data_IF_811186431207
#
_entry.id   IF_811186431207
#
_cell.length_a   1.000
_cell.length_b   1.000
_cell.length_c   1.000
_cell.angle_alpha   90.00
_cell.angle_beta   90.00
_cell.angle_gamma   90.00
#
_symmetry.space_group_name_H-M   'P 1'
#
loop_
_entity.id
_entity.type
_entity.pdbx_description
1 polymer ?
#
# COMPACT_ATOMS: atom_id res chain seq x y z
N UNK A 1 -10.71 -17.11 -9.63
CA UNK A 1 -10.67 -16.97 -7.75
C UNK A 1 -12.06 -16.12 -7.36
N UNK A 2 -12.13 -16.71 -6.31
CA UNK A 2 -13.77 -15.32 -5.68
C UNK A 2 -12.91 -14.99 -4.63
N UNK A 3 -12.68 -13.69 -4.69
CA UNK A 3 -12.17 -12.86 -4.07
C UNK A 3 -13.28 -12.99 -2.19
N UNK A 4 -11.75 -13.62 -1.16
CA UNK A 4 -12.50 -14.16 -0.34
C UNK A 4 -11.93 -12.70 0.84
N UNK A 5 -12.36 -11.13 0.67
CA UNK A 5 -12.08 -10.45 1.45
C UNK A 5 -12.38 -10.07 2.24
N UNK A 6 -12.07 -9.01 3.97
CA UNK A 6 -12.80 -8.80 4.60
C UNK A 6 -14.02 -8.32 4.51
N UNK A 7 -15.38 -8.56 5.02
CA UNK A 7 -16.67 -7.46 5.17
C UNK A 7 -17.05 -6.42 6.48
N UNK A 8 -16.12 -6.93 7.08
CA UNK A 8 -16.03 -5.73 8.09
C UNK A 8 -15.78 -4.14 7.46
N UNK A 9 -16.89 -3.27 8.02
CA UNK A 9 -17.40 -1.73 7.51
C UNK A 9 -16.75 -1.29 8.47
N UNK A 10 -15.85 -0.57 9.36
CA UNK A 10 -15.93 -0.04 10.61
C UNK A 10 -16.58 1.56 10.66
N UNK A 11 -15.85 1.79 9.15
CA UNK A 11 -16.53 3.42 8.97
C UNK A 11 -17.96 3.23 8.76
N UNK A 12 -18.82 2.57 8.77
CA UNK A 12 -20.30 2.33 8.67
C UNK A 12 -20.77 3.18 7.31
N UNK A 13 -20.17 3.12 6.14
CA UNK A 13 -20.18 3.61 4.88
C UNK A 13 -20.67 2.55 4.00
N UNK A 14 -20.97 1.25 4.08
CA UNK A 14 -22.38 -0.01 3.68
C UNK A 14 -20.84 -0.24 2.45
N UNK A 15 -19.75 0.21 2.31
CA UNK A 15 -18.66 -0.56 1.76
C UNK A 15 -17.53 -1.11 3.05
N UNK A 16 -17.27 -2.50 2.37
CA UNK A 16 -15.90 -3.13 3.44
C UNK A 16 -15.12 -2.21 3.14
N UNK A 17 -14.29 -2.08 4.21
CA UNK A 17 -12.87 -1.21 4.45
C UNK A 17 -12.28 -1.92 3.41
N UNK A 18 -12.18 -2.81 3.21
CA UNK A 18 -10.82 -3.36 2.30
C UNK A 18 -11.47 -2.92 1.13
N UNK A 19 -12.58 -2.67 0.09
CA UNK A 19 -12.63 -2.59 -0.48
C UNK A 19 -12.43 -0.64 -0.83
N UNK A 20 -13.12 -0.20 0.56
CA UNK A 20 -12.74 1.66 0.32
C UNK A 20 -11.07 1.57 0.07
N UNK A 21 -10.11 0.60 0.71
CA UNK A 21 -8.43 0.92 0.41
C UNK A 21 -8.36 1.08 -1.04
N UNK A 22 -9.34 -0.13 -1.57
CA UNK A 22 -9.43 -0.35 -2.81
C UNK A 22 -9.59 0.60 -3.97
N UNK A 23 -10.92 1.25 -3.69
CA UNK A 23 -10.91 2.88 -4.14
C UNK A 23 -10.39 4.05 -4.28
N UNK A 24 -10.17 4.08 -2.93
CA UNK A 24 -9.23 5.15 -2.62
C UNK A 24 -7.57 5.40 -3.71
N UNK A 25 -7.07 4.10 -3.87
CA UNK A 25 -6.74 3.60 -4.61
C UNK A 25 -6.10 3.92 -6.18
N UNK A 26 -7.64 3.69 -6.61
CA UNK A 26 -8.38 3.49 -7.87
C UNK A 26 -8.61 4.90 -8.31
N UNK A 27 -9.40 6.06 -7.37
CA UNK A 27 -8.98 7.33 -7.83
C UNK A 27 -7.79 8.21 -7.77
N UNK A 28 -7.26 7.34 -7.19
CA UNK A 28 -5.66 7.84 -7.50
C UNK A 28 -4.80 7.59 -9.32
N UNK A 29 -5.23 6.37 -9.32
CA UNK A 29 -5.00 5.56 -10.42
C UNK A 29 -6.40 6.36 -12.02
N UNK A 30 -7.15 7.40 -11.72
CA UNK A 30 -7.96 7.39 -12.08
C UNK A 30 -7.52 8.66 -12.80
N UNK A 31 -6.92 9.55 -11.43
CA UNK A 31 -6.25 10.79 -11.54
C UNK A 31 -5.05 11.00 -12.26
N UNK A 32 -4.40 9.98 -12.59
CA UNK A 32 -3.38 9.83 -13.19
C UNK A 32 -2.47 11.11 -12.53
N UNK A 33 -2.24 10.94 -11.31
CA UNK A 33 -1.76 11.73 -10.22
C UNK A 33 -0.07 11.57 -10.61
N UNK A 34 0.25 12.57 -11.00
CA UNK A 34 1.85 12.96 -11.98
C UNK A 34 2.96 12.44 -10.78
N UNK A 35 4.12 11.83 -11.11
CA UNK A 35 4.97 11.49 -10.05
C UNK A 35 6.11 12.50 -9.37
N UNK A 36 6.13 12.90 -8.74
CA UNK A 36 6.55 14.28 -8.22
C UNK A 36 7.55 13.88 -6.78
N UNK A 37 8.69 13.57 -6.44
CA UNK A 37 9.48 13.41 -5.30
C UNK A 37 9.77 14.12 -4.47
N UNK A 38 9.21 14.96 -3.84
CA UNK A 38 9.09 16.15 -2.73
C UNK A 38 9.09 16.30 -1.66
N UNK A 39 9.79 16.76 -1.06
CA UNK A 39 9.14 16.75 0.74
C UNK A 39 8.17 17.94 1.38
N UNK A 40 7.15 17.97 1.63
CA UNK A 40 6.05 19.11 2.22
C UNK A 40 6.37 19.06 3.90
N UNK A 41 5.94 20.64 4.14
CA UNK A 41 6.68 20.83 5.22
C UNK A 41 5.27 20.52 6.41
N UNK A 42 4.10 20.06 5.84
CA UNK A 42 2.54 19.59 6.89
C UNK A 42 2.62 18.06 6.45
N UNK A 43 3.48 17.13 5.35
CA UNK A 43 3.91 15.85 5.11
C UNK A 43 2.88 15.66 4.18
N UNK A 44 1.48 16.09 3.23
CA UNK A 44 1.22 15.87 2.82
C UNK A 44 1.04 16.38 0.98
N UNK A 45 1.24 15.78 0.19
CA UNK A 45 1.41 16.40 -1.37
C UNK A 45 0.16 17.11 -1.30
N UNK A 46 0.13 17.93 -2.39
CA UNK A 46 -1.31 18.22 -2.96
C UNK A 46 -1.62 17.26 -3.92
N UNK A 47 -2.95 17.39 -4.34
CA UNK A 47 -3.76 16.41 -4.97
C UNK A 47 -2.72 16.09 -6.41
N UNK A 48 -2.55 17.02 -6.95
CA UNK A 48 -1.88 17.04 -8.36
C UNK A 48 -0.63 16.26 -8.32
N UNK A 49 -0.23 15.78 -7.55
CA UNK A 49 1.08 15.33 -7.34
C UNK A 49 1.14 14.39 -6.53
N UNK A 50 2.36 12.90 -6.51
CA UNK A 50 3.23 12.18 -5.51
C UNK A 50 3.89 10.78 -5.68
N UNK A 51 3.75 10.16 -4.93
CA UNK A 51 4.68 8.74 -5.05
C UNK A 51 4.11 7.65 -5.04
N UNK A 52 4.88 6.62 -5.26
CA UNK A 52 4.23 5.30 -4.36
C UNK A 52 3.52 5.56 -3.62
N UNK A 53 4.32 5.50 -2.34
CA UNK A 53 3.46 5.68 -0.93
C UNK A 53 2.47 6.60 -0.82
N UNK A 54 2.37 7.52 -1.72
CA UNK A 54 1.00 8.77 -1.58
C UNK A 54 0.37 7.84 -1.90
N UNK A 55 -0.27 6.76 -2.64
CA UNK A 55 -1.46 5.94 -2.90
C UNK A 55 -2.05 5.22 -1.71
N UNK A 56 -1.23 4.50 -0.45
CA UNK A 56 -1.13 3.92 0.34
C UNK A 56 -1.96 4.72 1.44
N UNK A 57 -1.43 5.97 2.00
CA UNK A 57 -1.61 6.80 2.94
C UNK A 57 -3.26 7.37 2.41
N UNK A 58 -3.45 7.74 0.61
CA UNK A 58 -4.72 7.86 0.32
C UNK A 58 -5.88 7.24 0.32
N UNK A 59 -5.07 5.80 -0.05
CA UNK A 59 -6.10 4.60 -0.09
C UNK A 59 -6.60 3.99 1.30
N UNK A 60 -5.73 4.48 3.05
CA UNK A 60 -6.18 4.30 3.93
C UNK A 60 -7.48 5.07 4.61
N UNK A 61 -6.92 6.90 4.04
CA UNK A 61 -8.12 7.65 4.60
C UNK A 61 -9.46 7.62 3.80
N UNK A 62 -9.69 6.89 2.59
CA UNK A 62 -10.61 6.42 2.02
C UNK A 62 -11.59 5.38 2.83
N UNK A 63 -10.49 4.84 3.97
CA UNK A 63 -11.17 3.48 4.24
C UNK A 63 -11.66 4.21 6.49
N UNK A 64 -11.30 5.89 6.24
CA UNK A 64 -11.47 5.97 7.35
C UNK A 64 -10.25 6.05 8.28
N UNK A 65 -9.41 5.46 7.87
CA UNK A 65 -7.60 5.59 8.66
C UNK A 65 -6.86 6.08 8.27
N UNK A 66 -6.66 6.96 9.65
CA UNK A 66 -5.28 8.02 9.60
C UNK A 66 -4.17 7.05 9.44
N UNK A 67 -3.57 7.14 8.65
CA UNK A 67 -2.26 5.77 8.11
C UNK A 67 -0.79 6.26 9.00
N UNK A 68 -1.27 8.61 8.65
CA UNK A 68 0.30 8.88 8.84
C UNK A 68 0.23 8.66 10.71
N UNK A 69 -1.06 8.90 11.25
CA UNK A 69 -0.92 9.30 12.95
C UNK A 69 -0.29 7.68 13.81
N UNK A 70 -1.12 7.15 13.31
CA UNK A 70 -0.63 5.31 13.37
C UNK A 70 1.03 5.26 13.43
N UNK A 71 1.70 5.47 12.09
CA UNK A 71 3.10 5.36 11.98
C UNK A 71 4.14 6.12 12.75
N UNK A 72 3.45 7.46 12.71
CA UNK A 72 3.59 8.46 14.18
C UNK A 72 4.09 7.94 15.32
N UNK A 73 2.97 7.36 15.82
CA UNK A 73 2.99 6.60 16.79
C UNK A 73 3.84 5.53 17.41
N UNK A 74 4.12 4.90 16.25
CA UNK A 74 4.37 3.90 16.26
C UNK A 74 6.29 3.80 16.30
N UNK A 75 6.31 5.30 15.21
CA UNK A 75 7.46 5.48 15.21
C UNK A 75 8.48 6.31 16.39
N UNK A 76 7.63 7.27 17.16
CA UNK A 76 7.88 7.86 18.62
C UNK A 76 8.36 7.02 19.27
N UNK A 77 7.19 5.51 19.67
CA UNK A 77 7.85 4.28 20.66
C UNK A 77 8.55 3.36 20.36
N UNK A 78 9.16 3.66 18.92
CA UNK A 78 10.31 2.16 18.60
C UNK A 78 11.50 2.86 17.26
N UNK A 79 12.03 4.21 17.83
CA UNK A 79 12.58 4.71 16.73
C UNK A 79 13.64 3.89 16.07
N UNK A 80 14.14 3.37 17.08
CA UNK A 80 15.55 2.43 16.54
C UNK A 80 15.30 0.91 15.74
N UNK A 81 13.48 0.65 15.69
CA UNK A 81 13.31 -0.42 14.51
C UNK A 81 13.19 0.31 13.05
N UNK A 82 13.02 1.83 13.30
CA UNK A 82 13.13 2.66 11.73
C UNK A 82 14.79 2.82 11.27
N UNK A 83 15.55 2.09 10.74
CA UNK A 83 16.60 2.60 10.45
C UNK A 83 16.52 3.87 9.35
N UNK A 84 15.46 4.29 8.60
CA UNK A 84 15.67 5.83 7.74
C UNK A 84 15.30 6.63 8.46
N UNK A 85 14.82 6.53 9.88
CA UNK A 85 14.42 7.22 10.60
C UNK A 85 15.73 8.21 11.65
N UNK A 86 16.62 7.25 11.51
CA UNK A 86 18.00 7.74 12.10
C UNK A 86 18.22 7.91 13.48
N UNK A 87 17.13 7.67 14.19
CA UNK A 87 17.27 8.65 15.92
C UNK A 87 16.37 10.02 15.23
N UNK A 88 16.15 10.56 14.84
CA UNK A 88 15.25 11.62 14.42
C UNK A 88 13.99 11.84 13.81
N UNK A 89 13.14 11.25 14.22
CA UNK A 89 11.81 10.99 13.63
C UNK A 89 11.23 12.43 12.88
N UNK A 90 10.81 12.17 11.65
CA UNK A 90 9.84 13.66 10.78
C UNK A 90 9.12 13.51 10.26
N UNK A 91 8.13 13.94 11.37
CA UNK A 91 6.35 13.19 10.48
C UNK A 91 5.86 14.03 9.50
N UNK A 92 6.86 14.82 8.55
CA UNK A 92 6.67 15.04 7.21
C UNK A 92 6.87 13.94 6.45
N UNK A 93 8.07 12.83 6.67
CA UNK A 93 8.14 12.34 5.31
C UNK A 93 8.31 11.14 5.92
N UNK A 94 8.09 10.40 7.43
CA UNK A 94 8.26 9.07 8.09
C UNK A 94 7.94 8.29 7.18
N UNK A 95 5.76 8.24 7.28
CA UNK A 95 4.90 7.62 6.75
C UNK A 95 5.16 7.89 5.02
N UNK A 96 5.57 8.32 4.78
CA UNK A 96 6.14 8.35 3.51
C UNK A 96 7.73 7.69 2.66
N UNK A 97 7.90 6.75 3.10
CA UNK A 97 9.34 6.15 2.89
C UNK A 97 9.06 4.54 2.83
N UNK A 98 8.73 4.06 1.95
CA UNK A 98 8.79 2.85 1.76
C UNK A 98 9.30 1.77 2.69
N UNK A 99 10.61 2.06 3.21
CA UNK A 99 11.55 1.52 4.36
C UNK A 99 10.62 1.19 5.88
N UNK A 100 10.45 2.06 5.70
CA UNK A 100 9.19 2.74 7.13
C UNK A 100 7.70 2.43 7.02
N UNK A 101 7.29 2.14 5.75
CA UNK A 101 6.05 1.42 5.84
C UNK A 101 6.36 0.03 5.51
N UNK A 102 7.31 -0.50 5.35
CA UNK A 102 7.64 -1.73 5.55
C UNK A 102 7.76 -2.59 7.23
N UNK A 103 8.38 -1.92 7.85
CA UNK A 103 8.56 -1.77 9.69
C UNK A 103 7.08 -1.88 10.27
N UNK A 104 6.34 -0.55 9.37
CA UNK A 104 4.94 -0.93 10.19
C UNK A 104 3.79 -1.72 9.93
N UNK A 105 3.97 -2.12 8.95
CA UNK A 105 3.20 -3.05 8.24
C UNK A 105 3.18 -4.01 9.01
N UNK A 106 4.44 -4.85 8.98
CA UNK A 106 5.19 -6.26 9.55
C UNK A 106 4.58 -5.83 10.61
N UNK A 107 4.82 -5.30 11.43
CA UNK A 107 3.72 -4.76 12.99
C UNK A 107 2.80 -5.09 12.99
N UNK A 108 2.05 -4.26 12.49
CA UNK A 108 0.87 -3.79 12.58
C UNK A 108 -0.54 -5.15 12.02
N UNK A 109 -0.10 -5.54 10.34
CA UNK A 109 -0.52 -6.37 9.53
C UNK A 109 -0.79 -8.03 9.56
N UNK A 110 -1.18 -8.62 9.25
CA UNK A 110 -1.08 -10.10 9.22
C UNK A 110 -0.12 -10.07 7.89
N UNK A 111 1.28 -10.95 7.98
CA UNK A 111 2.30 -10.88 6.89
C UNK A 111 2.11 -12.55 6.18
N UNK A 112 1.47 -12.15 4.41
CA UNK A 112 0.99 -13.41 3.65
C UNK A 112 2.54 -13.93 2.98
N UNK A 113 1.91 -14.58 2.52
CA UNK A 113 2.94 -15.13 1.40
C UNK A 113 3.36 -14.17 -0.04
N UNK A 114 4.79 -14.09 -0.11
CA UNK A 114 5.43 -13.62 -1.26
C UNK A 114 5.04 -14.24 -2.36
N UNK A 115 4.74 -15.74 -2.77
CA UNK A 115 4.78 -16.49 -3.90
C UNK A 115 3.80 -15.99 -4.74
N UNK A 116 4.24 -15.54 -6.05
CA UNK A 116 3.08 -15.51 -6.98
C UNK A 116 2.92 -16.49 -7.53
N UNK A 117 1.44 -17.48 -7.40
CA UNK A 117 2.05 -19.17 -8.62
C UNK A 117 0.79 -18.78 -9.63
N UNK A 118 1.26 -18.28 -11.32
CA UNK A 118 0.42 -18.45 -12.02
C UNK A 118 -0.73 -19.79 -12.44
N UNK A 119 -1.92 -19.28 -12.50
CA UNK A 119 -3.21 -20.42 -12.33
C UNK A 119 -2.97 -21.37 -11.34
N UNK A 120 -2.68 -20.90 -9.83
CA UNK A 120 -2.44 -21.82 -8.94
C UNK A 120 -3.69 -21.58 -8.17
N UNK A 121 -5.02 -21.97 -7.78
CA UNK A 121 -6.01 -21.37 -7.46
C UNK A 121 -6.14 -21.05 -5.88
N UNK A 122 -5.23 -22.27 -4.77
CA UNK A 122 -4.87 -21.74 -3.43
C UNK A 122 -4.27 -20.77 -3.21
N UNK A 123 -3.00 -20.74 -3.35
CA UNK A 123 -1.58 -19.74 -3.80
C UNK A 123 -2.13 -18.18 -4.45
N UNK A 124 -3.23 -17.97 -5.18
CA UNK A 124 -3.30 -16.64 -5.37
C UNK A 124 -4.91 -16.59 -5.02
N UNK A 125 -5.09 -17.29 -3.73
CA UNK A 125 -6.74 -16.69 -3.05
C UNK A 125 -6.01 -15.98 -1.93
N UNK A 126 -4.41 -16.23 -1.84
CA UNK A 126 -3.72 -15.74 -0.35
C UNK A 126 -3.97 -14.04 -0.91
N UNK A 127 -4.09 -13.52 -1.86
CA UNK A 127 -3.96 -12.62 -2.39
C UNK A 127 -4.99 -11.45 -2.55
N UNK A 128 -5.71 -10.91 -2.09
CA UNK A 128 -7.09 -9.90 -1.42
C UNK A 128 -7.04 -8.51 -1.86
N UNK A 129 -8.42 -7.99 -2.07
CA UNK A 129 -8.15 -6.94 -2.85
C UNK A 129 -8.08 -5.96 -1.34
N UNK A 130 -6.92 -4.61 -1.29
CA UNK A 130 -7.10 -3.61 -0.68
C UNK A 130 -5.40 -4.13 0.62
N UNK A 131 -5.11 -5.70 -0.15
CA UNK A 131 -3.55 -5.84 0.65
C UNK A 131 -2.82 -5.08 -0.04
N UNK A 132 -1.49 -5.30 0.77
CA UNK A 132 -0.07 -4.11 0.40
C UNK A 132 1.25 -5.22 0.22
N UNK A 133 1.58 -4.89 -1.14
CA UNK A 133 2.92 -5.42 -1.69
C UNK A 133 3.88 -4.31 -1.92
N UNK A 134 5.14 -4.53 -0.86
CA UNK A 134 5.98 -4.40 -0.90
C UNK A 134 7.44 -4.34 -1.79
N UNK A 135 7.88 -3.35 -2.23
CA UNK A 135 9.47 -4.26 -2.64
C UNK A 135 10.68 -3.17 -2.15
N UNK A 136 11.96 -4.09 -1.88
CA UNK A 136 13.05 -2.92 -0.94
C UNK A 136 14.03 -3.39 -1.89
N UNK A 137 14.60 -4.65 -2.69
CA UNK A 137 15.28 -4.88 -3.55
C UNK A 137 15.63 -3.94 -4.68
N UNK A 138 16.66 -3.57 -4.64
CA UNK A 138 17.01 -2.14 -6.14
C UNK A 138 15.92 -0.72 -5.73
N UNK A 139 14.78 -0.69 -6.74
CA UNK A 139 13.57 0.31 -6.37
C UNK A 139 12.76 -0.33 -5.68
N UNK A 140 13.25 0.34 -4.01
CA UNK A 140 11.76 0.82 -3.46
C UNK A 140 10.35 1.16 -3.79
N UNK A 141 9.66 0.36 -3.95
CA UNK A 141 8.52 0.73 -3.96
C UNK A 141 6.99 -0.27 -3.46
N UNK A 142 5.56 0.30 -3.63
CA UNK A 142 5.34 0.15 -2.65
C UNK A 142 3.39 0.19 -3.28
N UNK A 143 2.44 -1.03 -3.71
CA UNK A 143 1.18 -0.38 -4.12
C UNK A 143 0.22 -1.25 -3.32
N UNK A 144 -1.39 -1.37 -3.77
CA UNK A 144 -2.32 -1.83 -3.28
C UNK A 144 -2.81 -3.18 -4.12
N UNK A 145 -3.31 -3.80 -3.37
CA UNK A 145 -3.92 -4.94 -4.57
C UNK A 145 -5.12 -5.08 -5.07
N UNK A 146 -5.05 -4.92 -6.06
CA UNK A 146 -6.38 -4.18 -6.74
C UNK A 146 -7.58 -5.54 -6.52
N UNK A 147 -8.65 -5.33 -6.34
CA UNK A 147 -9.94 -6.63 -6.83
C UNK A 147 -9.97 -7.14 -8.21
N UNK A 148 -9.16 -6.50 -9.11
CA UNK A 148 -8.83 -7.01 -10.63
C UNK A 148 -7.98 -7.96 -10.51
N UNK A 149 -8.17 -8.88 -11.67
CA UNK A 149 -7.03 -9.64 -12.34
C UNK A 149 -7.09 -10.06 -13.53
N UNK A 150 -6.13 -10.36 -14.49
CA UNK A 150 -5.57 -10.97 -15.28
C UNK A 150 -6.79 -12.51 -15.34
N UNK A 151 -6.31 -13.04 -16.95
CA UNK A 151 -6.71 -14.51 -16.91
C UNK A 151 -5.75 -15.55 -16.41
N UNK A 152 -4.83 -15.34 -15.93
CA UNK A 152 -4.19 -16.04 -15.21
C UNK A 152 -4.37 -16.51 -13.39
N UNK A 153 -5.19 -15.27 -12.93
CA UNK A 153 -5.90 -14.81 -11.58
C UNK A 153 -4.75 -14.11 -11.04
N UNK A 154 -3.75 -13.76 -11.40
CA UNK A 154 -2.80 -12.75 -10.84
C UNK A 154 -3.54 -11.29 -11.06
N UNK A 155 -3.64 -10.80 -9.71
CA UNK A 155 -3.68 -9.43 -9.34
C UNK A 155 -2.65 -8.47 -9.83
N UNK A 156 -3.89 -6.94 -10.28
CA UNK A 156 -3.24 -5.82 -10.22
C UNK A 156 -2.67 -5.20 -9.29
N UNK A 157 -1.75 -4.57 -9.12
CA UNK A 157 -2.01 -3.44 -8.48
C UNK A 157 -1.70 -1.93 -8.68
N UNK A 158 -2.35 -1.68 -7.65
CA UNK A 158 -2.53 -0.15 -8.29
C UNK A 158 -1.37 0.89 -7.37
N UNK A 159 -0.72 1.71 -8.14
CA UNK A 159 0.55 1.96 -7.43
C UNK A 159 0.63 3.75 -8.29
N UNK A 160 1.97 4.39 -7.49
CA UNK A 160 2.65 5.29 -8.47
C UNK A 160 3.83 5.21 -8.78
N UNK A 161 4.09 5.56 -10.15
CA UNK A 161 5.36 5.52 -10.60
C UNK A 161 6.04 6.38 -11.50
N UNK A 162 6.42 6.49 -12.07
CA UNK A 162 6.88 7.70 -13.26
C UNK A 162 6.17 6.74 -14.43
N UNK A 163 5.17 7.42 -15.32
CA UNK A 163 4.94 9.00 -15.04
C UNK A 163 4.09 9.60 -14.50
N UNK A 164 2.95 8.68 -13.80
CA UNK A 164 2.18 8.76 -13.03
C UNK A 164 1.02 7.75 -12.12
N UNK A 165 0.48 7.89 -11.49
CA UNK A 165 -0.01 6.75 -11.28
C UNK A 165 -1.26 6.13 -11.88
N UNK A 166 -0.79 4.45 -11.83
CA UNK A 166 -1.66 3.67 -12.71
C UNK A 166 -1.77 2.38 -12.05
N UNK A 167 -1.99 1.20 -13.20
CA UNK A 167 -2.09 0.00 -12.54
C UNK A 167 -1.10 -0.89 -13.33
N UNK A 168 -0.54 -1.90 -12.81
CA UNK A 168 -0.08 -2.67 -13.24
C UNK A 168 -0.38 -4.01 -12.70
N UNK A 169 0.15 -5.24 -13.79
CA UNK A 169 0.36 -6.61 -12.99
C UNK A 169 1.27 -6.96 -12.30
N UNK A 170 1.03 -7.68 -11.16
CA UNK A 170 1.76 -8.17 -10.16
C UNK A 170 3.12 -8.99 -10.72
N UNK A 171 2.45 -9.34 -11.72
CA UNK A 171 3.62 -10.28 -12.28
C UNK A 171 4.62 -9.36 -13.25
N UNK A 172 4.77 -8.05 -13.42
CA UNK A 172 5.46 -7.35 -14.14
C UNK A 172 6.43 -6.75 -13.38
N UNK A 173 6.22 -6.43 -11.95
CA UNK A 173 7.29 -6.06 -10.90
C UNK A 173 8.15 -7.01 -11.32
N UNK A 174 9.49 -6.53 -11.59
CA UNK A 174 11.10 -7.80 -12.08
C UNK A 174 11.63 -7.44 -10.21
N UNK A 175 11.18 -6.69 -9.72
CA UNK A 175 11.79 -6.50 -8.00
C UNK A 175 11.29 -7.93 -7.69
N UNK A 176 12.17 -8.75 -6.51
CA UNK A 176 11.17 -9.91 -5.74
C UNK A 176 10.27 -8.93 -4.60
N UNK A 177 9.30 -9.61 -4.43
CA UNK A 177 8.30 -9.00 -3.37
C UNK A 177 8.82 -9.24 -2.15
N UNK A 178 9.11 -8.06 -1.51
CA UNK A 178 9.98 -8.15 -0.04
C UNK A 178 8.85 -8.30 0.94
N UNK A 179 7.74 -7.64 0.82
CA UNK A 179 6.12 -8.15 2.14
C UNK A 179 5.23 -8.31 1.07
N UNK A 180 4.21 -8.43 1.51
CA UNK A 180 2.74 -9.25 1.42
C UNK A 180 2.47 -8.80 2.44
N UNK A 181 0.95 -7.93 2.63
CA UNK A 181 0.53 -7.03 4.00
C UNK A 181 -1.13 -7.12 3.74
N UNK A 182 -2.17 -7.51 4.95
CA UNK A 182 -3.41 -7.35 4.97
C UNK A 182 -3.70 -6.56 5.95
N UNK A 183 -3.88 -5.82 5.61
CA UNK A 183 -4.24 -5.03 7.16
C UNK A 183 -6.14 -5.68 7.85
N UNK A 184 -5.53 -5.54 9.49
CA UNK A 184 -6.69 -6.31 10.54
C UNK A 184 -7.70 -5.11 10.95
N UNK A 185 -8.69 -5.40 9.78
CA UNK A 185 -10.11 -4.68 10.03
C UNK A 185 -11.27 -5.39 10.85
#
# INVERSE_FOLDING_TARGET
IQNEYSKADKNKNDIPDSLDIVLGAKEEVKKKTPYKSNYYKDGYPPESEGVCTDVIWRAFKNADINLKDLIDEDIKNNAELYKRVNGKPDPNIDFRRVPNLDVFLKRYCLSLTTEVKCRDKENLSEWQPGDIVVFLDGYEHIGIISDERDKNGIPYVLHNTYPHANKMKLSWFSAPIHGHYRWKY
#
